data_IF_835144563854
#
_entry.id   IF_835144563854
#
_cell.length_a   1.000
_cell.length_b   1.000
_cell.length_c   1.000
_cell.angle_alpha   90.00
_cell.angle_beta   90.00
_cell.angle_gamma   90.00
#
_symmetry.space_group_name_H-M   'P 1'
#
loop_
_entity.id
_entity.type
_entity.pdbx_description
1 polymer ?
#
# COMPACT_ATOMS: atom_id res chain seq x y z
N UNK A 1 -20.49 -19.32 -12.56
CA UNK A 1 -21.56 -20.07 -11.74
C UNK A 1 -20.34 -19.82 -10.30
N UNK A 2 -20.63 -19.16 -9.74
CA UNK A 2 -20.25 -18.93 -8.48
C UNK A 2 -19.68 -19.70 -7.10
N UNK A 3 -18.45 -20.38 -6.83
CA UNK A 3 -18.25 -21.01 -5.95
C UNK A 3 -18.35 -20.43 -4.28
N UNK A 4 -19.22 -21.14 -3.29
CA UNK A 4 -19.81 -20.49 -2.34
C UNK A 4 -18.08 -20.63 -1.38
N UNK A 5 -17.99 -19.56 -0.78
CA UNK A 5 -16.96 -19.60 0.09
C UNK A 5 -16.82 -20.57 1.04
N UNK A 6 -15.62 -21.78 0.71
CA UNK A 6 -15.50 -22.64 1.95
C UNK A 6 -14.09 -22.21 3.21
N UNK A 7 -14.70 -21.65 3.90
CA UNK A 7 -13.63 -21.75 4.48
C UNK A 7 -13.65 -22.88 5.54
N UNK A 8 -12.84 -23.53 6.17
CA UNK A 8 -12.80 -24.69 6.79
C UNK A 8 -12.79 -23.69 8.25
N UNK A 9 -14.21 -24.19 8.86
CA UNK A 9 -14.64 -24.25 10.53
C UNK A 9 -13.12 -24.45 11.33
N UNK A 10 -12.49 -23.68 12.40
CA UNK A 10 -11.74 -24.81 13.56
C UNK A 10 -12.79 -25.43 13.91
N UNK A 11 -12.09 -26.93 13.57
CA UNK A 11 -13.25 -28.18 13.93
C UNK A 11 -13.01 -28.11 15.63
N UNK A 12 -14.18 -27.48 16.25
CA UNK A 12 -14.65 -27.21 17.15
C UNK A 12 -16.50 -27.97 17.49
N UNK A 13 -16.72 -28.81 18.48
CA UNK A 13 -18.15 -29.41 18.67
C UNK A 13 -18.62 -27.92 19.82
N UNK A 14 -19.73 -27.16 18.72
CA UNK A 14 -20.80 -26.50 19.33
C UNK A 14 -21.17 -25.56 18.44
N UNK A 15 -22.73 -24.75 18.80
CA UNK A 15 -23.14 -24.09 18.24
C UNK A 15 -22.37 -22.84 18.80
N UNK A 16 -21.95 -22.68 17.65
CA UNK A 16 -21.22 -20.56 18.05
C UNK A 16 -21.51 -19.31 17.01
N UNK A 17 -21.27 -18.73 17.67
CA UNK A 17 -22.46 -17.38 16.81
C UNK A 17 -21.59 -15.95 16.88
N UNK A 18 -21.46 -15.15 15.61
CA UNK A 18 -20.58 -13.51 15.65
C UNK A 18 -21.92 -12.03 15.41
N UNK A 19 -21.45 -11.58 15.18
CA UNK A 19 -21.83 -10.30 14.73
C UNK A 19 -21.37 -9.65 13.93
N UNK A 20 -22.14 -9.90 12.44
CA UNK A 20 -21.41 -9.89 11.25
C UNK A 20 -20.96 -7.80 10.92
N UNK A 21 -19.91 -7.26 10.84
CA UNK A 21 -19.94 -5.95 10.35
C UNK A 21 -20.26 -5.39 9.43
N UNK A 22 -21.01 -5.94 8.84
CA UNK A 22 -21.94 -5.52 7.67
C UNK A 22 -23.29 -5.69 7.16
N UNK A 23 -23.71 -6.90 7.06
CA UNK A 23 -25.09 -6.65 7.71
C UNK A 23 -25.60 -6.59 9.06
N UNK A 24 -25.17 -6.66 10.05
CA UNK A 24 -25.51 -6.25 11.22
C UNK A 24 -26.31 -7.07 11.98
N UNK A 25 -26.01 -8.16 11.38
CA UNK A 25 -26.88 -10.10 11.79
C UNK A 25 -25.97 -10.39 12.95
N UNK A 26 -26.78 -11.16 13.89
CA UNK A 26 -25.77 -12.25 14.85
C UNK A 26 -26.02 -13.86 13.76
N UNK A 27 -24.67 -13.95 13.41
CA UNK A 27 -25.06 -15.67 12.26
C UNK A 27 -24.23 -16.23 12.97
N UNK A 28 -25.12 -17.46 13.05
CA UNK A 28 -24.90 -18.54 13.84
C UNK A 28 -24.65 -20.07 13.30
N UNK A 29 -23.60 -21.04 13.43
CA UNK A 29 -23.27 -21.92 12.61
C UNK A 29 -22.80 -22.42 11.46
N UNK A 30 -22.56 -20.90 10.78
CA UNK A 30 -21.88 -20.46 9.73
C UNK A 30 -20.80 -19.57 9.36
N UNK A 31 -20.18 -20.21 8.10
CA UNK A 31 -18.30 -19.60 8.38
C UNK A 31 -18.27 -18.17 8.15
N UNK A 32 -17.16 -17.91 9.05
CA UNK A 32 -16.87 -16.93 9.06
C UNK A 32 -15.70 -16.11 8.45
N UNK A 33 -15.74 -15.00 8.03
CA UNK A 33 -14.29 -14.28 7.42
C UNK A 33 -14.19 -13.23 8.23
N UNK A 34 -12.59 -13.09 8.35
CA UNK A 34 -11.95 -12.14 9.01
C UNK A 34 -11.06 -10.82 7.77
N UNK A 35 -11.97 -9.97 7.87
CA UNK A 35 -10.93 -8.81 7.06
C UNK A 35 -10.42 -7.86 7.80
N UNK A 36 -8.73 -7.97 7.92
CA UNK A 36 -8.09 -7.12 8.74
C UNK A 36 -8.74 -7.82 10.93
N UNK A 37 -9.59 -6.80 10.83
CA UNK A 37 -10.17 -6.58 12.48
C UNK A 37 -11.61 -7.12 12.55
N UNK A 38 -12.52 -6.80 11.14
CA UNK A 38 -13.91 -6.95 10.92
C UNK A 38 -14.21 -8.64 10.51
N UNK A 39 -15.24 -9.07 11.32
CA UNK A 39 -16.19 -10.25 10.95
C UNK A 39 -17.03 -10.15 10.05
N UNK A 40 -17.01 -11.01 8.79
CA UNK A 40 -17.88 -10.68 7.85
C UNK A 40 -18.66 -12.31 7.64
N UNK A 41 -19.99 -12.70 7.52
CA UNK A 41 -20.49 -13.47 7.00
C UNK A 41 -20.25 -14.04 5.49
N UNK A 42 -20.33 -15.29 4.93
CA UNK A 42 -20.08 -15.53 3.87
C UNK A 42 -20.92 -14.52 2.62
N UNK A 43 -22.07 -14.77 2.78
CA UNK A 43 -22.88 -13.76 1.75
C UNK A 43 -22.59 -12.13 2.16
N UNK A 44 -21.99 -11.40 3.03
CA UNK A 44 -21.93 -10.20 2.84
C UNK A 44 -19.83 -9.87 2.23
N UNK A 45 -19.65 -11.01 2.36
CA UNK A 45 -18.11 -11.17 1.86
C UNK A 45 -18.53 -11.39 0.47
N UNK A 46 -19.32 -12.32 0.03
CA UNK A 46 -19.29 -12.76 -1.55
C UNK A 46 -20.32 -11.54 -2.49
N UNK A 47 -21.63 -10.30 -1.56
CA UNK A 47 -22.31 -9.32 -2.49
C UNK A 47 -21.19 -8.09 -2.63
N UNK A 48 -20.31 -7.81 -1.25
CA UNK A 48 -19.76 -6.50 -0.75
C UNK A 48 -18.17 -6.83 -1.29
N UNK A 49 -17.68 -7.67 -1.23
CA UNK A 49 -16.14 -7.98 -1.34
C UNK A 49 -15.20 -8.20 -2.21
N UNK A 50 -15.82 -9.88 -2.31
CA UNK A 50 -15.85 -10.19 -3.96
C UNK A 50 -15.95 -9.12 -5.20
N UNK A 51 -17.06 -8.71 -5.02
CA UNK A 51 -17.23 -7.69 -6.15
C UNK A 51 -16.11 -6.75 -6.59
N UNK A 52 -15.53 -6.27 -6.15
CA UNK A 52 -14.58 -5.26 -5.42
C UNK A 52 -12.96 -6.11 -6.15
N UNK A 53 -12.75 -7.36 -6.00
CA UNK A 53 -11.73 -8.30 -6.46
C UNK A 53 -12.19 -8.68 -7.94
N UNK A 54 -13.37 -8.65 -8.48
CA UNK A 54 -13.71 -8.63 -9.88
C UNK A 54 -13.43 -7.41 -10.68
N UNK A 55 -14.01 -6.42 -9.95
CA UNK A 55 -13.50 -4.69 -10.10
C UNK A 55 -12.42 -4.32 -10.57
N UNK A 56 -11.69 -4.68 -9.59
CA UNK A 56 -9.82 -4.82 -9.68
C UNK A 56 -9.44 -6.00 -10.47
N UNK A 57 -10.17 -6.77 -11.39
CA UNK A 57 -9.37 -7.42 -12.12
C UNK A 57 -10.05 -7.23 -13.52
N UNK A 58 -11.05 -6.32 -13.54
CA UNK A 58 -11.54 -5.68 -15.24
C UNK A 58 -11.12 -4.41 -15.45
N UNK A 59 -10.95 -3.32 -14.51
CA UNK A 59 -10.36 -2.39 -13.94
C UNK A 59 -9.17 -1.93 -12.81
N UNK A 60 -7.65 -1.64 -13.77
CA UNK A 60 -6.41 -1.17 -12.72
C UNK A 60 -7.22 -0.09 -11.97
N UNK A 61 -7.32 0.92 -11.99
CA UNK A 61 -8.07 1.95 -11.63
C UNK A 61 -8.92 1.47 -9.84
N UNK A 62 -9.45 0.27 -10.03
CA UNK A 62 -9.76 -0.31 -8.87
C UNK A 62 -8.51 -1.15 -7.90
N UNK A 63 -7.66 -1.06 -8.65
CA UNK A 63 -6.71 -2.23 -7.88
C UNK A 63 -5.94 -0.93 -7.00
N UNK A 64 -5.59 -1.10 -5.58
CA UNK A 64 -5.77 -2.08 -4.86
C UNK A 64 -7.30 -2.22 -4.17
N UNK A 65 -7.43 -3.64 -3.94
CA UNK A 65 -8.77 -3.85 -2.98
C UNK A 65 -8.70 -3.27 -1.37
N UNK A 66 -9.28 -2.34 -0.83
CA UNK A 66 -9.33 -1.41 -0.50
C UNK A 66 -10.39 -1.64 0.75
N UNK A 67 -10.00 -2.00 2.03
CA UNK A 67 -11.17 -2.69 3.30
C UNK A 67 -10.73 -1.32 4.12
N UNK A 68 -11.45 -0.84 5.16
CA UNK A 68 -11.14 0.03 6.15
C UNK A 68 -9.58 0.69 6.18
N UNK A 69 -9.60 1.69 4.81
CA UNK A 69 -8.06 2.16 4.42
C UNK A 69 -6.81 1.25 4.43
N UNK A 70 -6.96 -0.14 4.37
CA UNK A 70 -6.04 -1.46 4.66
C UNK A 70 -6.18 -1.74 3.07
N UNK A 71 -5.30 -2.43 1.85
CA UNK A 71 -5.08 -3.11 1.68
C UNK A 71 -5.64 -4.80 1.71
N UNK A 72 -6.59 -5.48 1.01
CA UNK A 72 -7.23 -6.49 1.31
C UNK A 72 -6.67 -7.67 0.25
N UNK A 73 -5.63 -8.45 1.12
CA UNK A 73 -4.90 -9.50 -0.02
C UNK A 73 -5.92 -10.99 -0.42
N UNK A 74 -6.61 -11.01 -1.26
CA UNK A 74 -7.06 -12.51 -1.72
C UNK A 74 -6.25 -13.53 -1.58
N UNK A 75 -5.04 -13.69 -1.26
CA UNK A 75 -4.55 -14.61 -0.66
C UNK A 75 -4.86 -15.36 0.42
N UNK A 76 -5.22 -14.19 1.73
CA UNK A 76 -5.92 -14.31 2.67
C UNK A 76 -7.23 -15.47 2.83
N UNK A 77 -7.90 -15.01 1.60
CA UNK A 77 -9.60 -16.10 1.32
C UNK A 77 -9.31 -16.77 0.38
N UNK A 78 -8.35 -17.51 -0.41
CA UNK A 78 -7.77 -18.65 -1.39
C UNK A 78 -8.81 -19.17 -1.61
N UNK A 79 -9.83 -19.94 -0.53
CA UNK A 79 -10.68 -20.88 -0.55
C UNK A 79 -12.43 -19.95 -0.87
N UNK A 80 -12.10 -18.86 -1.27
CA UNK A 80 -13.19 -18.09 -1.39
C UNK A 80 -13.25 -17.85 -3.33
N UNK A 81 -11.89 -17.95 -3.62
CA UNK A 81 -11.77 -17.86 -5.21
C UNK A 81 -11.73 -19.37 -6.21
N UNK A 82 -12.35 -19.21 -6.94
CA UNK A 82 -12.36 -20.18 -7.88
C UNK A 82 -10.74 -20.47 -8.35
N UNK A 83 -10.15 -21.57 -8.50
CA UNK A 83 -8.90 -21.71 -9.78
C UNK A 83 -8.60 -21.02 -10.66
N UNK A 84 -9.61 -20.56 -11.64
CA UNK A 84 -9.71 -19.53 -13.03
C UNK A 84 -9.49 -18.00 -12.16
N UNK A 85 -10.25 -17.41 -11.31
CA UNK A 85 -9.71 -16.59 -10.57
C UNK A 85 -8.53 -16.07 -10.03
N UNK A 86 -8.01 -17.01 -9.73
CA UNK A 86 -6.52 -16.70 -9.12
C UNK A 86 -5.50 -16.80 -9.97
N UNK A 87 -5.46 -18.08 -11.41
CA UNK A 87 -4.66 -17.92 -12.28
C UNK A 87 -4.63 -16.41 -13.00
N UNK A 88 -6.19 -15.91 -13.19
CA UNK A 88 -6.57 -14.32 -13.80
C UNK A 88 -5.61 -13.08 -12.88
N UNK A 89 -6.04 -12.93 -11.22
CA UNK A 89 -5.63 -12.69 -10.53
C UNK A 89 -4.08 -12.24 -10.87
N UNK A 90 -3.39 -13.21 -10.50
CA UNK A 90 -1.84 -13.34 -10.46
C UNK A 90 -1.23 -12.92 -11.68
N UNK A 91 -2.47 -13.81 -12.85
CA UNK A 91 -1.85 -12.85 -14.66
C UNK A 91 -2.09 -11.10 -14.77
N UNK A 92 -2.28 -10.63 -14.03
CA UNK A 92 -3.10 -9.86 -13.68
C UNK A 92 -2.38 -8.29 -12.93
N UNK A 93 -1.89 -9.09 -11.90
CA UNK A 93 -0.87 -8.16 -10.88
C UNK A 93 0.56 -8.07 -11.80
N UNK A 94 0.97 -9.10 -12.53
CA UNK A 94 2.27 -8.98 -13.43
C UNK A 94 2.38 -7.88 -14.51
N UNK A 95 0.75 -7.67 -14.57
CA UNK A 95 0.41 -6.16 -15.67
C UNK A 95 0.60 -5.28 -14.66
N UNK A 96 -0.56 -5.31 -13.73
CA UNK A 96 -0.18 -3.97 -13.02
C UNK A 96 1.08 -3.23 -12.31
N UNK A 97 2.07 -4.37 -11.67
CA UNK A 97 2.98 -4.14 -11.45
C UNK A 97 4.31 -3.51 -12.52
N UNK A 98 3.89 -3.69 -13.78
CA UNK A 98 4.70 -3.44 -14.82
C UNK A 98 4.34 -1.59 -15.01
N UNK A 99 5.21 -0.50 -15.10
CA UNK A 99 5.18 0.18 -15.13
C UNK A 99 4.49 0.72 -16.78
N UNK A 100 3.35 1.63 -16.66
CA UNK A 100 2.42 1.50 -18.17
C UNK A 100 3.30 1.96 -19.85
N UNK A 101 4.57 2.37 -19.11
CA UNK A 101 5.41 2.84 -20.09
C UNK A 101 6.33 1.44 -20.88
N UNK A 102 6.39 0.35 -19.84
CA UNK A 102 7.29 -0.58 -20.14
C UNK A 102 6.39 -1.63 -20.95
N UNK A 103 4.80 -1.59 -20.73
CA UNK A 103 4.20 -2.75 -20.47
C UNK A 103 3.99 -3.28 -22.23
N UNK A 104 3.83 -4.39 -22.24
CA UNK A 104 3.56 -5.10 -23.70
C UNK A 104 2.73 -5.60 -24.27
N UNK A 105 1.90 -4.96 -24.96
CA UNK A 105 0.23 -5.48 -25.20
C UNK A 105 0.60 -6.13 -27.03
N UNK A 106 0.40 -7.26 -27.39
CA UNK A 106 -0.36 -7.70 -28.49
C UNK A 106 -1.00 -6.97 -29.34
N UNK A 107 -0.16 -6.18 -30.44
CA UNK A 107 -0.82 -5.68 -31.85
C UNK A 107 -1.38 -6.22 -32.69
N UNK A 108 -1.21 -8.03 -32.47
CA UNK A 108 -2.08 -8.94 -33.52
C UNK A 108 -3.40 -8.86 -33.67
N UNK A 109 -4.18 -8.93 -34.76
CA UNK A 109 -5.30 -9.16 -34.96
C UNK A 109 -5.55 -10.20 -35.05
N UNK A 110 -6.86 -10.51 -33.85
CA UNK A 110 -8.31 -11.47 -33.91
C UNK A 110 -9.31 -11.42 -34.58
N UNK A 111 -9.62 -12.16 -35.99
CA UNK A 111 -11.42 -12.52 -36.59
C UNK A 111 -12.35 -12.56 -34.85
N UNK A 112 -12.80 -12.21 -34.65
CA UNK A 112 -14.00 -12.22 -33.70
C UNK A 112 -15.16 -12.94 -34.25
N UNK A 113 -15.42 -12.81 -35.48
CA UNK A 113 -16.70 -13.18 -36.25
C UNK A 113 -15.95 -12.87 -37.75
N UNK A 114 -16.49 -14.20 -39.08
CA UNK A 114 -16.23 -13.96 -39.89
C UNK A 114 -16.96 -12.60 -41.27
N UNK A 115 -17.85 -12.38 -40.38
CA UNK A 115 -19.02 -11.43 -41.17
C UNK A 115 -18.90 -10.03 -40.35
N UNK A 116 -17.66 -9.71 -39.22
CA UNK A 116 -17.62 -8.48 -38.99
C UNK A 116 -15.98 -7.76 -40.03
N UNK A 117 -16.60 -6.95 -40.26
CA UNK A 117 -15.95 -6.03 -40.89
C UNK A 117 -14.87 -5.43 -40.46
N UNK A 118 -13.96 -6.08 -39.48
CA UNK A 118 -12.83 -5.57 -39.21
C UNK A 118 -12.30 -6.31 -38.15
N UNK A 119 -10.79 -6.66 -38.19
CA UNK A 119 -10.44 -7.51 -37.14
C UNK A 119 -9.80 -6.66 -35.97
N UNK A 120 -10.30 -6.88 -34.91
CA UNK A 120 -10.21 -6.60 -33.40
C UNK A 120 -8.34 -6.68 -33.10
N UNK A 121 -7.78 -5.92 -32.60
CA UNK A 121 -6.24 -5.98 -31.93
C UNK A 121 -6.75 -7.16 -30.36
N UNK A 122 -6.09 -7.74 -30.18
CA UNK A 122 -5.87 -8.82 -29.15
C UNK A 122 -5.53 -8.76 -28.02
N UNK A 123 -4.64 -7.47 -27.95
CA UNK A 123 -4.59 -7.02 -26.62
C UNK A 123 -4.01 -7.34 -25.49
N UNK A 124 -3.72 -8.87 -25.80
CA UNK A 124 -2.95 -9.93 -24.71
C UNK A 124 -1.60 -9.08 -24.13
N UNK A 125 -1.68 -8.74 -22.66
CA UNK A 125 -0.58 -8.62 -22.05
C UNK A 125 0.63 -9.90 -22.43
N UNK A 126 2.24 -9.41 -22.80
CA UNK A 126 2.93 -10.31 -23.28
C UNK A 126 3.88 -10.07 -22.19
N UNK A 127 4.20 -9.22 -20.99
CA UNK A 127 5.09 -8.51 -20.19
C UNK A 127 5.38 -7.45 -20.71
N UNK A 128 6.97 -7.16 -20.47
CA UNK A 128 7.71 -5.86 -20.45
C UNK A 128 8.48 -6.33 -21.49
N UNK A 129 8.42 -4.80 -21.86
CA UNK A 129 9.39 -4.66 -23.16
C UNK A 129 10.78 -4.55 -23.04
N UNK A 130 11.67 -4.86 -23.76
CA UNK A 130 13.37 -5.15 -23.60
C UNK A 130 13.85 -4.12 -24.51
N UNK A 131 14.95 -3.89 -24.20
CA UNK A 131 16.46 -2.93 -24.57
C UNK A 131 16.65 -3.84 -25.91
N UNK A 132 16.93 -5.05 -25.80
CA UNK A 132 16.90 -5.73 -27.01
C UNK A 132 15.91 -6.17 -28.06
N UNK A 133 16.06 -6.77 -29.01
CA UNK A 133 14.83 -7.61 -29.92
C UNK A 133 15.37 -8.70 -29.55
N UNK A 134 13.75 -8.76 -28.98
CA UNK A 134 13.35 -10.24 -28.07
C UNK A 134 12.01 -10.81 -28.86
N UNK A 135 11.96 -11.94 -29.19
CA UNK A 135 10.41 -11.79 -30.37
C UNK A 135 9.61 -12.82 -29.30
N UNK A 136 8.68 -12.21 -28.99
CA UNK A 136 7.06 -12.85 -28.03
C UNK A 136 6.38 -13.28 -29.02
N UNK A 137 6.16 -14.77 -28.69
CA UNK A 137 4.89 -15.68 -29.32
C UNK A 137 3.76 -15.24 -28.01
N UNK A 138 2.48 -14.79 -28.94
CA UNK A 138 1.10 -14.36 -28.50
C UNK A 138 0.20 -15.73 -28.11
N UNK A 139 0.05 -16.63 -27.05
CA UNK A 139 -0.42 -17.71 -26.99
C UNK A 139 -2.35 -17.47 -27.23
N UNK A 140 -2.63 -16.28 -27.19
CA UNK A 140 -3.64 -15.48 -27.55
C UNK A 140 -4.51 -16.33 -28.68
N UNK A 141 -3.57 -15.13 -29.84
CA UNK A 141 -3.93 -15.40 -31.53
C UNK A 141 -2.66 -15.79 -32.24
N UNK A 142 -1.48 -16.63 -31.74
CA UNK A 142 -0.83 -17.11 -32.77
C UNK A 142 0.05 -16.28 -33.38
N UNK A 143 -0.04 -14.91 -33.25
CA UNK A 143 1.18 -13.65 -33.69
C UNK A 143 2.42 -13.68 -32.62
N UNK A 144 3.13 -13.09 -33.53
CA UNK A 144 4.92 -12.37 -32.78
C UNK A 144 4.55 -10.85 -32.42
N UNK A 145 5.11 -10.82 -31.23
CA UNK A 145 5.85 -9.47 -31.30
C UNK A 145 6.78 -9.35 -30.98
N UNK A 146 7.60 -7.98 -31.27
CA UNK A 146 9.08 -7.11 -30.74
C UNK A 146 8.38 -6.96 -29.54
N UNK A 147 9.48 -7.05 -28.51
CA UNK A 147 9.75 -6.37 -27.29
C UNK A 147 10.37 -5.16 -27.41
N UNK A 148 11.10 -5.12 -28.39
CA UNK A 148 11.91 -3.69 -28.21
C UNK A 148 11.12 -2.33 -29.05
N UNK A 149 10.36 -3.02 -29.96
CA UNK A 149 9.62 -2.18 -30.54
C UNK A 149 8.15 -1.69 -30.41
N UNK A 150 7.69 -3.35 -29.76
CA UNK A 150 6.01 -3.26 -29.91
C UNK A 150 5.28 -3.83 -30.75
N UNK A 151 6.32 -3.72 -32.56
CA UNK A 151 5.34 -4.30 -33.43
C UNK A 151 4.92 -5.64 -33.56
N UNK A 152 3.75 -6.02 -34.07
CA UNK A 152 3.28 -7.36 -34.18
C UNK A 152 3.62 -8.03 -35.82
N UNK A 153 3.21 -9.39 -35.56
CA UNK A 153 3.15 -9.73 -37.12
C UNK A 153 2.74 -11.47 -37.08
N UNK A 154 2.43 -11.97 -38.16
CA UNK A 154 1.97 -13.25 -38.39
C UNK A 154 3.20 -14.17 -37.62
N UNK A 155 2.82 -15.24 -37.54
CA UNK A 155 3.45 -16.22 -36.99
C UNK A 155 4.73 -16.89 -38.10
N UNK A 156 5.92 -17.03 -37.96
CA UNK A 156 7.03 -17.02 -38.77
C UNK A 156 7.65 -16.09 -39.28
N UNK A 157 7.17 -14.66 -39.26
CA UNK A 157 7.55 -13.42 -40.50
C UNK A 157 8.69 -12.72 -39.42
N UNK A 158 8.94 -13.32 -38.21
CA UNK A 158 10.36 -12.63 -37.13
C UNK A 158 11.52 -12.72 -37.94
N UNK A 159 12.16 -13.50 -39.03
CA UNK A 159 12.85 -13.51 -39.27
C UNK A 159 13.47 -12.01 -40.01
N UNK A 160 12.70 -11.34 -40.77
CA UNK A 160 12.96 -10.34 -41.60
C UNK A 160 12.62 -8.85 -40.80
N UNK A 161 12.03 -9.40 -39.58
CA UNK A 161 12.48 -7.87 -38.93
C UNK A 161 13.30 -7.82 -38.19
N UNK A 162 13.36 -5.91 -38.80
CA UNK A 162 14.54 -5.04 -38.20
C UNK A 162 14.10 -4.12 -37.70
N UNK A 163 13.92 -3.54 -35.93
CA UNK A 163 13.72 -3.01 -35.38
C UNK A 163 13.98 -1.11 -36.09
N UNK A 164 13.06 -0.83 -36.72
CA UNK A 164 13.20 0.49 -36.84
C UNK A 164 12.84 1.69 -36.11
N UNK A 165 13.85 2.71 -35.81
CA UNK A 165 13.41 3.53 -34.99
C UNK A 165 11.88 4.27 -35.17
N UNK A 166 10.95 3.51 -34.76
CA UNK A 166 9.57 3.53 -35.23
C UNK A 166 9.22 5.36 -34.81
N UNK A 167 9.00 5.90 -35.67
CA UNK A 167 8.26 7.53 -35.74
C UNK A 167 6.99 6.68 -35.65
N UNK A 168 6.47 6.99 -34.25
CA UNK A 168 4.99 7.06 -34.13
C UNK A 168 4.41 7.63 -34.89
N UNK A 169 2.95 7.66 -35.90
CA UNK A 169 2.49 8.10 -36.51
C UNK A 169 2.24 9.39 -35.85
N UNK A 170 1.80 10.39 -36.08
CA UNK A 170 1.31 11.37 -34.96
C UNK A 170 -0.51 10.72 -35.05
N UNK A 171 -0.65 10.30 -33.78
CA UNK A 171 -2.16 9.52 -33.66
C UNK A 171 -2.35 11.14 -33.57
N UNK A 172 -4.06 11.48 -34.38
CA UNK A 172 -4.86 12.46 -33.58
C UNK A 172 -4.41 12.68 -32.02
N UNK A 173 -4.12 13.64 -31.25
CA UNK A 173 -4.10 13.82 -29.87
C UNK A 173 -5.07 14.23 -29.65
N UNK A 174 -5.93 12.75 -28.91
CA UNK A 174 -7.30 12.95 -28.20
C UNK A 174 -7.37 13.72 -27.23
N UNK A 175 -6.68 14.52 -26.98
CA UNK A 175 -6.84 16.08 -25.88
C UNK A 175 -6.61 17.34 -26.81
N UNK A 176 -6.57 17.29 -28.20
CA UNK A 176 -6.41 18.43 -28.90
C UNK A 176 -8.03 19.35 -28.56
N UNK A 177 -7.56 20.70 -27.98
CA UNK A 177 -8.58 21.62 -27.51
C UNK A 177 -8.79 21.39 -26.11
N UNK A 178 -8.30 20.42 -25.28
CA UNK A 178 -8.43 20.62 -23.95
C UNK A 178 -6.96 21.34 -23.41
N UNK A 179 -7.30 22.14 -21.85
CA UNK A 179 -6.08 22.64 -21.33
C UNK A 179 -5.80 22.24 -19.88
N UNK A 180 -4.66 21.69 -20.16
CA UNK A 180 -3.67 21.15 -18.79
C UNK A 180 -4.43 22.28 -17.30
N UNK A 181 -4.05 21.20 -16.49
CA UNK A 181 -4.19 21.78 -15.30
C UNK A 181 -6.21 22.86 -15.08
N UNK A 182 -6.91 22.24 -15.97
CA UNK A 182 -8.10 23.16 -16.09
C UNK A 182 -8.87 21.17 -16.48
N UNK A 183 -9.40 20.95 -17.73
CA UNK A 183 -9.63 19.90 -18.21
C UNK A 183 -8.95 18.47 -17.95
N UNK A 184 -8.16 18.57 -18.19
CA UNK A 184 -6.94 17.15 -17.66
C UNK A 184 -5.73 17.55 -17.42
N UNK A 185 -4.67 16.60 -16.14
CA UNK A 185 -3.60 16.68 -15.86
C UNK A 185 -2.89 16.00 -16.49
N UNK A 186 -1.61 15.98 -16.86
CA UNK A 186 -0.38 14.58 -16.80
C UNK A 186 0.38 14.43 -15.50
N UNK A 187 -0.07 13.23 -14.74
CA UNK A 187 1.11 12.84 -13.70
C UNK A 187 2.31 13.18 -14.13
N UNK A 188 3.47 13.54 -13.33
CA UNK A 188 4.76 13.72 -13.84
C UNK A 188 5.48 12.60 -13.57
N UNK A 189 5.05 11.59 -12.85
CA UNK A 189 5.75 10.32 -12.47
C UNK A 189 5.52 9.22 -14.13
N UNK A 190 4.57 8.96 -14.41
CA UNK A 190 4.25 8.20 -15.55
C UNK A 190 3.34 8.39 -17.01
N UNK A 191 3.22 10.34 -17.00
CA UNK A 191 2.41 11.15 -18.45
C UNK A 191 1.14 10.12 -18.00
N UNK A 192 0.41 9.44 -17.39
CA UNK A 192 -0.84 8.97 -18.31
C UNK A 192 -2.04 10.34 -17.63
N UNK A 193 -2.66 10.54 -18.33
CA UNK A 193 -3.97 12.12 -18.33
C UNK A 193 -4.99 11.38 -17.31
N UNK A 194 -4.90 12.42 -16.35
CA UNK A 194 -6.05 11.98 -15.09
C UNK A 194 -6.67 13.84 -15.55
N UNK A 195 -7.89 13.07 -14.90
CA UNK A 195 -9.40 14.31 -14.20
C UNK A 195 -9.03 14.68 -12.93
N UNK A 196 -9.37 15.80 -12.99
CA UNK A 196 -10.01 16.01 -11.73
C UNK A 196 -11.26 15.80 -11.01
N UNK A 197 -11.49 14.60 -10.02
CA UNK A 197 -12.76 14.39 -9.87
C UNK A 197 -13.46 14.92 -8.67
N UNK A 198 -12.41 15.54 -7.45
CA UNK A 198 -12.72 16.18 -6.37
C UNK A 198 -12.03 17.56 -5.95
N UNK A 199 -12.84 18.18 -5.48
CA UNK A 199 -12.21 19.78 -5.56
C UNK A 199 -10.99 20.32 -5.24
N UNK A 200 -9.85 18.94 -4.82
CA UNK A 200 -8.63 18.98 -4.28
C UNK A 200 -8.01 18.95 -5.54
N UNK A 201 -6.63 19.61 -5.34
CA UNK A 201 -5.20 20.11 -6.67
C UNK A 201 -4.44 19.19 -6.20
N UNK A 202 -4.57 18.78 -4.73
CA UNK A 202 -2.68 17.15 -4.63
C UNK A 202 -3.63 15.77 -5.10
N UNK A 203 -3.09 15.53 -5.84
CA UNK A 203 -3.12 14.47 -6.68
C UNK A 203 -2.26 13.47 -6.39
N UNK A 204 -2.70 12.00 -6.44
CA UNK A 204 -2.45 10.62 -5.81
C UNK A 204 -2.16 9.86 -7.50
N UNK A 205 -1.40 9.95 -7.75
CA UNK A 205 -1.78 8.79 -9.42
C UNK A 205 -2.45 7.46 -9.62
N UNK A 206 -3.42 7.09 -9.86
CA UNK A 206 -4.23 6.08 -9.57
C UNK A 206 -3.29 4.91 -10.22
N UNK A 207 -2.67 4.86 -10.95
CA UNK A 207 -1.20 4.06 -11.09
C UNK A 207 -0.85 3.38 -10.40
N UNK A 208 -0.94 1.75 -9.84
CA UNK A 208 -0.36 1.00 -9.13
C UNK A 208 0.99 1.43 -9.19
N UNK A 209 2.27 0.71 -9.70
CA UNK A 209 3.04 1.30 -10.21
C UNK A 209 3.64 2.86 -10.25
N UNK A 210 2.99 3.47 -9.90
CA UNK A 210 3.40 5.00 -10.27
C UNK A 210 3.28 5.73 -8.79
N UNK A 211 1.95 5.97 -8.29
CA UNK A 211 1.21 6.74 -7.21
C UNK A 211 1.90 7.77 -6.78
N UNK A 212 2.70 8.79 -7.81
CA UNK A 212 3.47 9.87 -7.55
C UNK A 212 2.15 11.07 -7.04
N UNK A 213 2.75 11.56 -5.98
CA UNK A 213 1.49 12.96 -5.55
C UNK A 213 2.21 14.18 -6.39
N UNK A 214 1.01 14.79 -7.20
CA UNK A 214 0.97 16.25 -7.59
C UNK A 214 0.11 17.08 -7.55
N UNK A 215 0.63 18.52 -8.23
CA UNK A 215 -0.45 19.23 -7.86
C UNK A 215 -1.33 19.23 -9.76
N UNK A 216 -2.60 18.83 -9.49
CA UNK A 216 -3.82 19.13 -10.74
C UNK A 216 -3.54 20.32 -11.50
N UNK A 217 -3.00 21.50 -10.61
CA UNK A 217 -3.30 22.40 -12.08
C UNK A 217 -1.48 23.06 -12.28
N UNK A 218 -0.75 22.59 -11.82
CA UNK A 218 0.82 22.98 -12.62
C UNK A 218 1.33 21.82 -13.15
N UNK A 219 0.57 20.87 -12.58
CA UNK A 219 1.42 19.31 -12.89
C UNK A 219 2.62 18.82 -12.11
N UNK A 220 3.28 19.69 -11.41
CA UNK A 220 4.86 19.63 -10.78
C UNK A 220 4.35 18.50 -9.64
N UNK A 221 5.29 17.81 -9.19
CA UNK A 221 5.54 16.82 -8.02
C UNK A 221 5.25 17.20 -6.76
N UNK A 222 4.48 17.01 -5.84
CA UNK A 222 4.31 18.02 -4.30
C UNK A 222 3.65 16.40 -3.45
N UNK A 223 3.93 16.66 -2.76
CA UNK A 223 3.60 15.44 -1.33
C UNK A 223 2.81 16.71 -0.81
N UNK A 224 1.56 16.40 0.06
CA UNK A 224 0.57 17.21 1.04
C UNK A 224 1.48 18.34 1.39
N UNK A 225 3.21 17.49 1.87
CA UNK A 225 3.46 18.39 3.03
C UNK A 225 4.86 19.37 2.67
N UNK A 226 4.99 19.11 1.07
CA UNK A 226 5.93 19.74 0.13
C UNK A 226 5.96 21.29 0.25
N UNK A 227 4.84 21.88 0.91
CA UNK A 227 4.22 23.71 1.01
C UNK A 227 3.80 23.80 -0.05
N UNK A 228 3.44 22.96 -1.05
CA UNK A 228 3.39 23.28 -2.59
C UNK A 228 2.09 24.34 -2.43
N UNK A 229 0.87 24.14 -2.07
CA UNK A 229 -0.34 24.89 -1.68
C UNK A 229 -0.86 25.82 -0.12
N UNK A 230 1.11 26.03 0.07
CA UNK A 230 0.68 26.80 1.45
C UNK A 230 0.20 28.51 1.05
N UNK A 231 -0.26 29.02 1.72
CA UNK A 231 -0.61 30.53 1.62
C UNK A 231 0.62 31.66 0.78
N UNK A 232 0.45 32.35 -0.58
CA UNK A 232 1.52 32.80 -0.95
C UNK A 232 2.21 31.42 -1.66
N UNK A 233 2.08 30.78 -1.99
CA UNK A 233 2.21 29.70 -3.27
C UNK A 233 1.79 30.17 -4.22
N UNK A 234 1.42 29.97 -5.39
CA UNK A 234 1.01 30.02 -6.72
C UNK A 234 -0.14 29.32 -6.90
N UNK A 235 -0.13 27.86 -6.40
CA UNK A 235 -1.25 26.84 -6.27
C UNK A 235 -1.86 26.86 -5.24
N UNK A 236 -3.25 27.30 -5.20
CA UNK A 236 -4.07 26.57 -4.21
C UNK A 236 -4.50 24.86 -3.41
N UNK A 237 -4.73 24.49 -2.53
CA UNK A 237 -5.01 23.54 -2.34
C UNK A 237 -6.21 23.12 -3.29
N UNK A 238 -7.39 23.79 -2.83
CA UNK A 238 -8.85 24.24 -3.05
C UNK A 238 -9.11 25.31 -4.33
N UNK A 239 -10.06 24.87 -5.36
CA UNK A 239 -9.86 26.04 -6.21
C UNK A 239 -9.02 26.55 -7.40
N UNK A 240 -9.10 27.68 -7.81
CA UNK A 240 -8.02 27.94 -8.79
C UNK A 240 -7.18 29.52 -8.21
N UNK A 241 -6.03 29.74 -8.83
CA UNK A 241 -5.82 30.76 -8.19
C UNK A 241 -6.35 32.24 -9.00
N UNK A 242 -6.55 32.86 -7.98
CA UNK A 242 -7.30 33.91 -8.27
C UNK A 242 -8.86 33.65 -8.50
N UNK A 243 -9.34 32.67 -7.48
CA UNK A 243 -10.96 32.93 -7.68
C UNK A 243 -11.56 32.92 -6.22
N UNK A 244 -12.40 33.08 -6.37
CA UNK A 244 -13.12 33.29 -5.31
C UNK A 244 -13.37 32.34 -3.88
N UNK A 245 -12.83 31.08 -4.40
CA UNK A 245 -12.92 29.95 -3.95
C UNK A 245 -11.97 29.46 -3.96
N UNK A 246 -10.26 30.09 -3.76
CA UNK A 246 -9.12 29.70 -3.68
C UNK A 246 -8.66 29.50 -2.22
N UNK A 247 -8.84 28.33 -1.78
CA UNK A 247 -7.94 27.68 -0.37
C UNK A 247 -6.69 27.65 -0.25
N UNK A 248 -5.76 28.21 0.12
CA UNK A 248 -4.48 27.65 0.50
C UNK A 248 -4.07 26.74 1.78
N UNK A 249 -3.45 25.85 1.55
CA UNK A 249 -3.01 25.40 3.10
C UNK A 249 -2.68 26.18 4.33
N UNK A 250 -3.19 26.51 5.11
CA UNK A 250 -2.91 27.28 6.01
C UNK A 250 -3.69 28.55 6.21
N UNK A 251 -4.32 29.03 7.18
CA UNK A 251 -4.51 30.59 7.76
C UNK A 251 -4.00 30.80 9.06
N UNK A 252 -4.00 31.95 9.52
CA UNK A 252 -2.85 32.47 9.95
C UNK A 252 -2.43 32.13 11.56
N UNK A 253 -1.67 30.76 12.14
CA UNK A 253 -1.21 30.60 13.06
C UNK A 253 0.02 29.45 12.91
N UNK A 254 1.22 29.76 13.07
CA UNK A 254 2.07 28.89 13.18
C UNK A 254 2.47 28.37 14.36
N UNK A 255 1.38 27.80 14.37
CA UNK A 255 1.47 26.79 15.73
C UNK A 255 2.46 25.39 15.28
N UNK A 256 3.90 25.32 15.69
CA UNK A 256 4.25 24.74 15.06
C UNK A 256 3.58 22.73 15.70
N UNK A 257 3.42 23.01 16.92
CA UNK A 257 2.30 21.53 17.25
C UNK A 257 2.00 20.84 16.15
N UNK A 258 0.55 21.49 15.51
CA UNK A 258 -0.04 21.42 14.33
C UNK A 258 0.77 21.22 13.53
N UNK A 259 1.61 21.88 12.72
CA UNK A 259 1.73 21.23 11.50
C UNK A 259 2.85 20.25 11.55
N UNK A 260 3.52 20.22 13.04
CA UNK A 260 4.21 19.03 13.21
C UNK A 260 3.41 17.75 13.87
N UNK A 261 2.31 17.77 14.26
CA UNK A 261 1.44 16.68 14.31
C UNK A 261 0.84 15.82 12.92
N UNK A 262 0.73 16.52 12.07
CA UNK A 262 0.56 16.50 10.56
C UNK A 262 1.77 15.50 9.69
N UNK A 263 2.80 16.82 9.91
CA UNK A 263 3.95 15.90 9.34
C UNK A 263 4.44 14.84 10.30
N UNK A 264 3.83 14.38 11.57
CA UNK A 264 4.53 12.67 12.26
C UNK A 264 3.45 12.33 11.63
N UNK A 265 1.95 12.28 11.51
CA UNK A 265 1.08 11.21 10.86
C UNK A 265 1.48 10.98 9.20
N UNK A 266 2.01 11.94 8.78
CA UNK A 266 2.22 11.57 7.62
C UNK A 266 3.64 11.04 7.16
N UNK A 267 4.54 11.13 7.80
CA UNK A 267 6.04 10.53 8.10
C UNK A 267 5.40 8.97 8.31
N UNK A 268 4.56 8.85 9.59
CA UNK A 268 4.46 7.34 9.92
C UNK A 268 3.61 6.75 9.02
N UNK A 269 2.60 7.56 8.15
CA UNK A 269 2.19 6.48 6.78
C UNK A 269 2.79 6.33 5.39
N UNK A 270 4.10 7.32 5.05
CA UNK A 270 4.88 7.55 4.34
C UNK A 270 5.87 6.02 4.39
N UNK A 271 6.65 5.61 5.65
CA UNK A 271 7.46 4.82 6.02
C UNK A 271 5.97 3.53 6.50
N UNK A 272 5.05 3.76 6.44
CA UNK A 272 4.33 2.53 6.57
C UNK A 272 3.76 1.96 5.12
N UNK A 273 4.48 2.64 4.41
CA UNK A 273 4.01 2.52 2.86
C UNK A 273 5.43 2.09 2.33
N UNK A 274 6.75 2.42 2.62
CA UNK A 274 7.84 1.95 2.44
C UNK A 274 8.25 0.62 2.62
N UNK A 275 7.54 -0.02 3.71
CA UNK A 275 7.61 -1.42 4.64
C UNK A 275 6.81 -2.11 3.83
N UNK A 276 5.71 -2.03 3.29
CA UNK A 276 4.57 -2.51 2.72
C UNK A 276 4.81 -2.59 1.39
N UNK A 277 5.69 -2.08 0.64
CA UNK A 277 5.72 -1.71 -0.57
C UNK A 277 7.23 -2.57 -0.86
N UNK A 278 7.47 -3.24 -0.57
CA UNK A 278 8.46 -4.76 -1.19
C UNK A 278 8.51 -4.48 -2.65
N UNK A 279 9.34 -3.36 -3.36
CA UNK A 279 9.81 -3.32 -4.70
C UNK A 279 11.33 -3.27 -4.63
N UNK A 280 12.20 -4.12 -4.39
CA UNK A 280 11.80 -5.12 -5.98
C UNK A 280 13.38 -4.46 -6.36
N UNK A 281 14.28 -4.76 -5.49
CA UNK A 281 15.77 -5.05 -6.60
C UNK A 281 16.60 -6.18 -5.19
N UNK A 282 17.35 -6.90 -5.47
CA UNK A 282 18.62 -7.36 -4.27
C UNK A 282 19.46 -6.55 -4.61
N UNK A 283 19.86 -5.20 -4.71
CA UNK A 283 20.68 -4.49 -3.91
C UNK A 283 20.62 -4.80 -2.33
N UNK A 284 22.40 -4.35 -2.04
CA UNK A 284 22.84 -4.94 -1.12
C UNK A 284 22.40 -3.56 0.16
N UNK A 285 21.01 -4.72 1.16
CA UNK A 285 20.25 -3.51 1.93
C UNK A 285 21.62 -3.72 3.35
N UNK A 286 21.44 -2.60 3.75
CA UNK A 286 22.80 -2.47 4.83
C UNK A 286 22.05 -3.50 6.17
N UNK A 287 23.02 -4.63 6.66
CA UNK A 287 22.42 -4.91 7.47
C UNK A 287 21.60 -4.91 8.55
N UNK A 288 21.75 -3.46 9.18
CA UNK A 288 21.32 -2.84 10.38
C UNK A 288 19.57 -2.90 9.88
N UNK A 289 19.52 -2.18 8.71
CA UNK A 289 18.20 -1.79 8.15
C UNK A 289 17.36 -3.49 8.05
N UNK A 290 18.04 -4.45 7.72
CA UNK A 290 17.22 -5.60 7.71
C UNK A 290 16.88 -6.19 8.63
N UNK A 291 17.77 -6.14 9.89
CA UNK A 291 17.76 -5.87 11.25
C UNK A 291 16.70 -5.95 11.83
N UNK A 292 16.63 -4.47 11.84
CA UNK A 292 15.69 -3.33 12.19
C UNK A 292 14.05 -3.27 11.76
N UNK A 293 14.29 -3.66 10.60
CA UNK A 293 12.98 -4.52 9.82
C UNK A 293 12.19 -5.67 10.76
N UNK A 294 13.04 -6.87 10.98
CA UNK A 294 13.31 -8.30 11.57
C UNK A 294 12.13 -7.68 12.74
N UNK A 295 13.03 -7.04 13.60
CA UNK A 295 12.19 -6.31 15.10
C UNK A 295 11.18 -5.56 15.03
N UNK A 296 10.81 -4.87 14.22
CA UNK A 296 9.35 -4.92 13.80
C UNK A 296 8.59 -5.65 13.63
N UNK A 297 8.62 -6.55 13.06
CA UNK A 297 7.70 -7.80 12.38
C UNK A 297 7.69 -8.29 13.46
N UNK A 298 8.51 -8.78 14.05
CA UNK A 298 8.25 -9.58 16.07
C UNK A 298 7.64 -8.56 16.97
N UNK A 299 7.74 -7.34 16.97
CA UNK A 299 7.14 -6.34 17.87
C UNK A 299 5.40 -6.87 17.54
N UNK A 300 5.55 -6.62 16.00
CA UNK A 300 3.96 -6.37 15.08
C UNK A 300 3.21 -8.03 15.40
N UNK A 301 4.24 -8.77 15.65
CA UNK A 301 3.67 -10.11 16.02
C UNK A 301 3.03 -10.59 17.11
N UNK A 302 3.85 -9.85 18.41
CA UNK A 302 3.45 -10.16 19.79
C UNK A 302 2.51 -9.18 20.22
N UNK A 303 2.18 -8.18 19.21
CA UNK A 303 1.11 -7.13 19.47
C UNK A 303 -0.30 -7.98 18.93
N UNK A 304 0.08 -8.73 17.58
CA UNK A 304 -1.39 -9.43 17.23
C UNK A 304 -1.45 -10.76 18.61
N UNK A 305 -0.58 -11.68 19.12
CA UNK A 305 -0.78 -12.08 19.94
C UNK A 305 -1.38 -11.84 21.63
N UNK A 306 -1.22 -10.41 21.81
CA UNK A 306 -1.34 -10.01 22.99
C UNK A 306 -3.05 -9.09 22.98
N UNK A 307 -3.28 -9.03 21.38
CA UNK A 307 -4.76 -8.63 21.06
C UNK A 307 -5.77 -10.02 21.39
N UNK A 308 -5.03 -10.98 20.90
CA UNK A 308 -5.43 -12.34 20.70
C UNK A 308 -5.91 -12.85 21.76
N UNK A 309 -4.99 -12.68 22.65
CA UNK A 309 -5.33 -12.58 24.24
C UNK A 309 -6.11 -11.93 25.15
N UNK A 310 -6.35 -10.81 24.69
CA UNK A 310 -7.42 -9.81 25.47
C UNK A 310 -8.87 -10.09 24.38
N UNK A 311 -8.80 -10.67 22.95
CA UNK A 311 -10.14 -10.34 22.19
C UNK A 311 -10.51 -12.24 22.88
N UNK A 312 -9.76 -12.74 23.28
CA UNK A 312 -10.48 -14.39 23.89
C UNK A 312 -10.87 -14.84 25.36
N UNK A 313 -10.31 -13.85 26.25
CA UNK A 313 -10.94 -13.54 27.70
C UNK A 313 -12.18 -13.99 27.76
N UNK A 314 -13.02 -13.11 26.82
CA UNK A 314 -14.40 -13.54 26.94
C UNK A 314 -14.87 -14.77 26.22
N UNK A 315 -14.92 -15.75 27.02
CA UNK A 315 -15.16 -17.04 26.73
C UNK A 315 -14.95 -18.36 28.05
N UNK A 316 -14.85 -17.90 28.62
CA UNK A 316 -13.73 -18.43 30.14
C UNK A 316 -15.10 -18.76 31.62
N UNK A 317 -15.95 -18.29 31.25
CA UNK A 317 -17.21 -18.32 32.71
C UNK A 317 -16.64 -17.67 33.61
N UNK A 318 -15.28 -16.45 33.61
CA UNK A 318 -15.35 -15.56 34.67
C UNK A 318 -16.32 -14.78 34.97
N UNK A 319 -16.03 -13.83 35.62
CA UNK A 319 -16.49 -12.66 36.18
C UNK A 319 -15.99 -11.63 35.37
N UNK A 320 -16.71 -10.43 35.45
CA UNK A 320 -16.10 -9.00 35.25
C UNK A 320 -15.08 -8.67 35.38
N UNK A 321 -14.80 -8.77 37.07
CA UNK A 321 -13.64 -8.52 37.24
C UNK A 321 -12.88 -9.52 37.62
N UNK A 322 -12.51 -11.00 36.87
CA UNK A 322 -11.42 -11.61 36.92
C UNK A 322 -11.23 -11.62 35.50
N UNK A 323 -12.23 -11.70 34.44
CA UNK A 323 -11.96 -10.95 32.99
C UNK A 323 -10.91 -9.93 32.83
N UNK A 324 -11.46 -8.61 33.59
CA UNK A 324 -10.43 -7.22 33.83
C UNK A 324 -8.84 -7.56 34.41
N UNK A 325 -8.84 -8.47 35.35
CA UNK A 325 -7.73 -8.79 36.03
C UNK A 325 -6.76 -9.72 35.27
N UNK A 326 -7.69 -10.63 34.34
CA UNK A 326 -7.04 -11.48 33.70
C UNK A 326 -6.10 -10.79 32.61
N UNK A 327 -6.91 -10.00 31.81
CA UNK A 327 -6.95 -8.73 30.34
C UNK A 327 -5.76 -7.90 30.76
N UNK A 328 -5.73 -7.31 32.22
CA UNK A 328 -4.75 -6.36 32.63
C UNK A 328 -3.20 -6.68 31.89
N UNK A 329 -2.87 -7.73 32.40
CA UNK A 329 -1.38 -7.35 31.96
C UNK A 329 -1.24 -7.69 30.49
N UNK A 330 -1.93 -8.29 29.56
CA UNK A 330 -1.91 -8.25 27.99
C UNK A 330 -1.98 -7.04 27.75
N UNK A 331 -2.99 -5.98 28.35
CA UNK A 331 -3.04 -4.49 27.50
C UNK A 331 -2.07 -3.72 28.50
N UNK A 332 -1.50 -4.03 29.26
CA UNK A 332 -0.34 -3.32 29.57
C UNK A 332 0.99 -3.60 28.92
N UNK A 333 0.75 -5.56 28.46
CA UNK A 333 2.11 -5.37 27.41
C UNK A 333 2.14 -4.47 26.26
N UNK A 334 0.62 -4.77 25.60
CA UNK A 334 -0.14 -3.89 24.56
C UNK A 334 0.93 -2.54 24.16
N UNK A 335 0.41 -1.91 25.09
CA UNK A 335 0.23 -0.46 25.36
C UNK A 335 1.93 -0.10 25.40
N UNK A 336 2.81 -0.73 25.91
CA UNK A 336 4.39 -1.40 26.09
C UNK A 336 4.80 -0.97 24.51
N UNK A 337 4.49 -2.41 24.02
CA UNK A 337 4.51 -2.69 22.75
C UNK A 337 4.55 -2.08 21.66
N UNK A 338 3.10 -1.20 21.79
CA UNK A 338 2.98 0.03 20.91
C UNK A 338 3.30 1.05 21.03
N UNK A 339 3.65 1.63 22.17
CA UNK A 339 4.65 2.68 22.27
C UNK A 339 5.91 2.43 21.68
N UNK A 340 6.36 1.81 22.30
CA UNK A 340 7.76 0.83 21.25
C UNK A 340 7.97 0.85 19.75
N UNK A 341 6.92 0.75 18.98
CA UNK A 341 6.65 0.98 17.86
C UNK A 341 6.64 1.73 17.54
N UNK A 342 6.49 2.89 18.16
CA UNK A 342 6.09 4.40 17.04
C UNK A 342 7.64 4.82 17.47
N UNK A 343 8.37 4.20 18.74
CA UNK A 343 9.41 4.58 18.74
C UNK A 343 10.34 4.33 17.87
N UNK A 344 10.86 2.80 17.74
CA UNK A 344 11.41 2.28 16.94
C UNK A 344 11.21 2.20 15.10
N UNK A 345 9.89 2.98 14.55
CA UNK A 345 10.09 3.53 13.24
C UNK A 345 11.32 5.07 13.77
N UNK A 346 10.87 5.74 14.29
CA UNK A 346 11.99 6.62 14.09
C UNK A 346 13.44 6.42 14.16
N UNK A 347 13.57 5.10 14.33
CA UNK A 347 15.06 4.35 13.80
C UNK A 347 15.25 4.18 12.99
N UNK A 348 14.28 3.65 11.61
CA UNK A 348 14.24 3.13 10.64
C UNK A 348 14.71 3.38 9.51
N UNK A 349 14.81 4.64 9.42
CA UNK A 349 15.47 6.16 8.29
C UNK A 349 16.36 6.04 8.01
N UNK A 350 16.85 6.09 6.77
CA UNK A 350 18.34 6.21 6.26
C UNK A 350 19.43 7.65 6.68
N UNK A 351 20.33 7.23 6.49
CA UNK A 351 20.59 8.57 7.19
C UNK A 351 21.70 9.67 6.80
N UNK A 352 20.82 10.62 5.79
CA UNK A 352 21.11 11.99 5.78
C UNK A 352 19.71 12.87 6.27
N UNK A 353 18.98 12.61 7.61
CA UNK A 353 17.94 13.80 7.54
C UNK A 353 18.30 15.30 7.61
N UNK A 354 17.61 15.83 6.62
CA UNK A 354 17.57 16.98 6.81
C UNK A 354 17.44 17.73 8.14
N UNK A 355 17.68 19.13 8.49
CA UNK A 355 17.28 19.51 10.16
C UNK A 355 15.77 19.55 10.33
N UNK A 356 15.00 19.65 9.21
CA UNK A 356 13.58 19.72 9.42
C UNK A 356 13.30 18.08 9.77
N UNK A 357 13.97 16.78 9.34
CA UNK A 357 13.52 15.31 9.70
C UNK A 357 14.08 15.34 11.18
N UNK A 358 15.25 15.97 11.38
CA UNK A 358 16.03 15.52 12.94
C UNK A 358 15.21 16.10 13.98
N UNK A 359 14.82 17.27 13.75
CA UNK A 359 13.37 17.84 14.30
C UNK A 359 12.47 17.11 15.03
N UNK A 360 11.77 16.60 13.97
CA UNK A 360 10.58 15.64 14.26
C UNK A 360 10.65 14.31 14.70
N UNK A 361 12.00 14.31 14.03
CA UNK A 361 12.60 12.86 14.91
C UNK A 361 12.42 12.75 16.87
N UNK A 362 13.50 13.72 16.98
CA UNK A 362 13.44 13.89 18.66
C UNK A 362 12.43 14.32 18.81
N UNK A 363 11.38 15.01 18.16
CA UNK A 363 10.05 15.05 19.24
C UNK A 363 9.00 14.07 19.74
N UNK A 364 9.49 12.95 18.20
CA UNK A 364 8.95 11.58 18.47
C UNK A 364 9.10 10.95 19.92
N UNK A 365 10.70 11.07 19.95
CA UNK A 365 11.02 10.70 20.91
C UNK A 365 11.02 11.13 22.25
N UNK A 366 10.96 12.43 22.52
CA UNK A 366 10.74 13.57 23.41
C UNK A 366 8.97 12.80 23.89
N UNK A 367 8.01 12.97 22.67
CA UNK A 367 6.56 12.42 23.02
C UNK A 367 5.91 11.33 23.97
N UNK A 368 7.07 10.26 23.36
CA UNK A 368 6.86 8.96 23.11
C UNK A 368 7.65 7.51 23.73
N UNK A 369 9.28 8.37 24.29
CA UNK A 369 10.33 8.29 24.96
C UNK A 369 10.14 7.33 26.52
N UNK A 370 9.23 8.58 27.29
CA UNK A 370 8.92 8.58 28.36
C UNK A 370 7.61 7.33 28.88
N UNK A 371 6.70 7.81 27.31
CA UNK A 371 5.90 6.43 27.49
C UNK A 371 6.07 5.17 27.01
N UNK A 372 6.97 4.78 26.78
CA UNK A 372 7.80 3.48 26.60
C UNK A 372 8.09 2.93 28.44
N UNK A 373 9.24 3.87 28.55
CA UNK A 373 9.39 4.09 29.91
C UNK A 373 8.30 3.93 30.92
N UNK A 374 7.41 4.42 30.76
CA UNK A 374 6.08 4.01 31.19
C UNK A 374 5.52 2.92 31.39
N UNK A 375 5.04 2.57 30.03
CA UNK A 375 4.61 1.37 30.21
C UNK A 375 5.35 0.09 30.14
N UNK A 376 6.88 0.29 30.41
CA UNK A 376 7.40 -0.73 30.58
C UNK A 376 7.42 -1.27 32.57
N UNK A 377 6.75 0.00 32.79
CA UNK A 377 7.09 0.09 34.51
C UNK A 377 5.47 -0.60 34.92
N UNK A 378 4.48 -0.77 34.13
CA UNK A 378 3.05 -0.97 34.62
C UNK A 378 2.98 -2.54 33.69
N UNK A 379 4.03 -2.82 32.95
CA UNK A 379 3.68 -4.34 32.34
C UNK A 379 4.24 -5.49 33.34
N UNK A 380 3.87 -6.65 33.75
CA UNK A 380 4.06 -7.30 34.82
C UNK A 380 5.36 -8.08 34.40
N UNK A 381 6.34 -8.54 35.44
CA UNK A 381 7.24 -9.51 35.44
C UNK A 381 7.10 -10.79 34.28
N UNK A 382 6.26 -11.11 34.84
CA UNK A 382 5.44 -12.41 33.90
C UNK A 382 5.73 -12.22 32.63
N UNK A 383 4.64 -11.24 32.03
CA UNK A 383 4.40 -10.73 30.76
C UNK A 383 5.28 -10.66 30.04
N UNK A 384 6.51 -9.89 30.82
CA UNK A 384 8.32 -9.23 30.02
C UNK A 384 8.77 -11.03 29.71
N UNK A 385 8.93 -11.28 30.89
CA UNK A 385 9.65 -12.96 30.69
C UNK A 385 9.04 -13.36 29.33
N UNK A 386 7.53 -13.51 28.94
CA UNK A 386 6.83 -14.40 28.33
C UNK A 386 7.42 -13.86 26.49
N UNK A 387 8.06 -12.55 26.81
CA UNK A 387 8.30 -11.98 25.36
C UNK A 387 9.75 -10.79 25.52
N UNK A 388 10.62 -12.07 26.22
CA UNK A 388 12.10 -11.55 26.22
C UNK A 388 12.90 -10.62 25.17
N UNK A 389 12.27 -10.99 23.61
CA UNK A 389 12.56 -9.89 22.77
C UNK A 389 12.45 -8.51 22.65
N UNK A 390 11.25 -8.43 23.38
CA UNK A 390 10.65 -7.14 23.47
C UNK A 390 12.23 -6.19 23.91
N UNK A 391 12.32 -6.54 25.41
CA UNK A 391 13.53 -6.01 26.02
C UNK A 391 14.80 -5.90 25.22
N UNK A 392 14.92 -7.19 24.59
CA UNK A 392 16.36 -6.54 23.29
C UNK A 392 16.30 -5.93 22.95
N UNK A 393 15.18 -5.62 22.18
CA UNK A 393 14.78 -4.45 20.94
C UNK A 393 14.88 -3.40 21.28
N UNK A 394 14.23 -2.62 22.71
CA UNK A 394 14.10 -1.79 23.95
C UNK A 394 15.72 -1.45 24.00
N UNK A 395 16.46 -2.49 24.44
CA UNK A 395 18.03 -2.34 24.86
C UNK A 395 19.05 -1.58 23.81
N UNK A 396 18.69 -2.38 22.81
CA UNK A 396 19.45 -2.38 21.24
C UNK A 396 19.23 -0.49 20.69
N UNK A 397 17.83 -0.32 21.04
CA UNK A 397 17.13 1.04 20.76
C UNK A 397 18.05 1.84 21.51
N UNK A 398 18.61 1.89 22.93
CA UNK A 398 18.80 3.10 23.72
C UNK A 398 20.41 2.65 23.27
N UNK A 399 21.30 1.31 22.95
CA UNK A 399 22.49 1.41 22.24
C UNK A 399 22.46 2.37 21.18
N UNK A 400 21.98 2.38 20.44
CA UNK A 400 21.63 3.07 19.36
C UNK A 400 21.60 4.14 19.34
N UNK A 401 20.99 4.91 20.24
CA UNK A 401 20.55 6.82 20.68
C UNK A 401 21.94 6.95 21.51
N UNK A 402 22.90 6.37 21.83
CA UNK A 402 23.86 6.85 23.10
C UNK A 402 25.02 7.41 21.16
N UNK A 403 25.31 8.63 21.77
CA UNK A 403 26.16 9.63 20.85
C UNK A 403 27.69 8.06 20.70
N UNK A 404 28.38 7.74 19.40
CA UNK A 404 29.51 7.63 19.59
C UNK A 404 30.32 8.48 20.18
N UNK A 405 30.85 7.56 21.33
CA UNK A 405 32.18 8.24 21.76
C UNK A 405 33.17 8.50 21.24
N UNK A 406 33.43 10.04 21.25
CA UNK A 406 34.56 10.45 20.22
C UNK A 406 35.71 9.79 20.11
N UNK A 407 35.89 9.08 19.15
CA UNK A 407 37.16 8.40 18.84
C UNK A 407 38.28 9.61 19.86
N UNK A 408 39.21 9.51 21.00
CA UNK A 408 40.11 10.15 21.42
C UNK A 408 41.21 9.42 20.69
N UNK A 409 41.71 10.51 19.52
CA UNK A 409 43.13 10.41 18.81
C UNK A 409 43.72 10.15 19.94
N UNK A 410 44.24 9.33 19.73
CA UNK A 410 45.80 9.01 20.75
C UNK A 410 46.70 9.93 19.99
N UNK A 411 46.51 10.98 20.13
CA UNK A 411 48.23 11.71 19.93
C UNK A 411 49.00 11.10 20.74
N UNK A 412 49.96 10.18 20.32
CA UNK A 412 51.47 9.76 20.94
C UNK A 412 52.18 8.78 19.67
#
# INVERSE_FOLDING_TARGET
>A
MSIPCQTALPNQPGHWQFNCSCCLETISDDAMLIIHDHKLCVSCFDSGVRPQFDAALADESQYPVMWDGKEVNPISYRHCFTKDFKDAWKARLKEYKTPLQNRLYCQGKVNSDPSSKGAEICGKFLGQKKKTKTIIDCQACGSQSCARCASSFPADASSTHACSAAKAKPEDDPFAGLTRGVDYQRCPGCQVPVELREACNHMTCRVFSCRTHFCYLCGEEATRTSGHWQYGKPCPLYGRQGSDNAQYDGAPHGDPAFLEMVALQNIADDADLDLNHGVGDEGDIHEDIRRRRADRAQLHEIIKVLSEEVRNAPGEGLTLREREQKVASAFAMSRYVAALLRVLFAYTIDLEPDEAMRRALRRILDRHGPRVVFFKSEARDEMKARFPQVDEIYLRMISAAEPAEPEIAAAA
#
